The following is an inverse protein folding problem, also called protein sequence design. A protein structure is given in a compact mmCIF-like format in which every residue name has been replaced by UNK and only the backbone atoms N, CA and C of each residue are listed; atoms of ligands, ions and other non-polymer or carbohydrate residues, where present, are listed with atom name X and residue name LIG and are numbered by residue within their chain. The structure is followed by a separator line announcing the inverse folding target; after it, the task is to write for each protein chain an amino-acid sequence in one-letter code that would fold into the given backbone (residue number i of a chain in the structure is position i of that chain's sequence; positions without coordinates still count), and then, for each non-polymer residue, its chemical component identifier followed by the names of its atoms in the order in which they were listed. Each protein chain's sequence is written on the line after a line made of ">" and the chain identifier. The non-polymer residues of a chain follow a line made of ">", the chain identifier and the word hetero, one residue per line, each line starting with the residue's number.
data_IF_782075951509
#
_entry.id   IF_782075951509
#
_cell.length_a   1.000
_cell.length_b   1.000
_cell.length_c   1.000
_cell.angle_alpha   90.00
_cell.angle_beta   90.00
_cell.angle_gamma   90.00
#
_symmetry.space_group_name_H-M   'P 1'
#
loop_
_entity.id
_entity.type
_entity.pdbx_description
1 polymer ?
#
# COMPACT_ATOMS: atom_id res chain seq x y z
N UNK A 1 5.24 13.01 -17.06
CA UNK A 1 6.33 13.86 -16.75
C UNK A 1 7.33 12.97 -15.68
N UNK A 2 8.48 12.79 -15.45
CA UNK A 2 9.05 12.15 -14.56
C UNK A 2 10.27 12.43 -13.49
N UNK A 3 10.06 12.39 -12.66
CA UNK A 3 10.83 12.75 -11.33
C UNK A 3 11.85 11.67 -10.96
N UNK A 4 12.84 11.63 -10.63
CA UNK A 4 14.04 10.53 -10.22
C UNK A 4 14.55 11.14 -8.51
N UNK A 5 14.51 10.36 -7.78
CA UNK A 5 14.73 10.49 -6.31
C UNK A 5 16.32 9.60 -6.34
N UNK A 6 17.74 9.63 -6.11
CA UNK A 6 18.23 9.08 -5.86
C UNK A 6 18.69 9.07 -4.25
N UNK A 7 19.23 7.79 -3.38
CA UNK A 7 18.85 8.27 -1.75
C UNK A 7 20.56 7.89 -2.08
N UNK A 8 21.39 8.62 -0.85
CA UNK A 8 22.67 8.56 -0.34
C UNK A 8 23.10 7.22 0.00
N UNK A 9 22.28 6.20 0.63
CA UNK A 9 22.02 5.00 0.87
C UNK A 9 21.32 4.17 0.45
N UNK A 10 21.56 2.89 0.24
CA UNK A 10 20.22 2.33 0.20
C UNK A 10 19.59 1.65 1.37
N UNK A 11 17.98 2.15 0.71
CA UNK A 11 17.21 2.23 2.33
C UNK A 11 15.84 0.84 1.74
N UNK A 12 15.32 0.38 2.51
CA UNK A 12 14.32 -0.06 2.32
C UNK A 12 13.21 1.04 2.56
N UNK A 13 12.64 1.57 1.78
CA UNK A 13 11.25 2.42 1.34
C UNK A 13 10.08 1.45 1.47
N UNK A 14 9.19 2.09 2.36
CA UNK A 14 8.16 1.42 2.54
C UNK A 14 6.75 2.04 2.53
N UNK A 15 6.64 3.31 2.70
CA UNK A 15 5.93 4.23 2.22
C UNK A 15 6.42 5.61 0.98
N UNK A 16 5.44 6.15 0.28
CA UNK A 16 5.68 7.37 -0.35
C UNK A 16 4.64 8.05 -0.24
N UNK A 17 4.47 9.49 -0.28
CA UNK A 17 3.21 10.34 0.34
C UNK A 17 3.41 11.51 -0.84
N UNK A 18 2.14 10.93 -1.72
CA UNK A 18 2.31 12.37 -2.62
C UNK A 18 0.99 13.54 -2.20
N UNK A 19 1.57 14.65 -2.01
CA UNK A 19 0.33 15.78 -1.74
C UNK A 19 0.14 16.67 -3.00
N UNK A 20 -0.99 16.36 -3.35
CA UNK A 20 -0.89 17.51 -4.84
C UNK A 20 -1.83 18.66 -4.51
N UNK A 21 -1.81 19.40 -5.73
CA UNK A 21 -2.84 20.35 -4.84
C UNK A 21 -4.29 20.04 -5.90
N UNK A 22 -5.34 20.57 -5.22
CA UNK A 22 -6.61 20.26 -5.79
C UNK A 22 -7.51 20.85 -7.43
N UNK A 23 -6.32 22.19 -7.51
CA UNK A 23 -7.03 22.29 -8.83
C UNK A 23 -6.38 21.34 -9.66
N UNK A 24 -4.79 21.43 -9.36
CA UNK A 24 -3.72 20.96 -10.23
C UNK A 24 -3.50 19.76 -10.14
N UNK A 25 -4.86 18.68 -9.93
CA UNK A 25 -4.31 17.27 -9.53
C UNK A 25 -4.09 16.59 -10.70
N UNK A 26 -2.67 15.42 -10.90
CA UNK A 26 -2.55 14.94 -11.77
C UNK A 26 -3.82 14.05 -11.65
N UNK A 27 -3.79 12.52 -13.12
CA UNK A 27 -4.40 11.96 -12.84
C UNK A 27 -4.28 10.50 -12.01
N UNK A 28 -3.03 10.37 -12.37
CA UNK A 28 -2.14 9.35 -12.23
C UNK A 28 -0.98 9.38 -11.69
N UNK A 29 -0.38 8.60 -10.64
CA UNK A 29 1.16 9.09 -10.37
C UNK A 29 1.67 7.36 -10.25
N UNK A 30 2.73 7.09 -11.12
CA UNK A 30 3.55 5.61 -10.84
C UNK A 30 4.35 5.98 -9.92
N UNK A 31 4.87 5.06 -9.29
CA UNK A 31 6.28 4.87 -8.11
C UNK A 31 6.50 3.77 -8.15
N UNK A 32 8.12 3.81 -8.46
CA UNK A 32 9.34 2.19 -8.88
C UNK A 32 9.94 2.91 -8.08
N UNK A 33 10.58 1.98 -7.14
CA UNK A 33 11.91 1.58 -6.47
C UNK A 33 12.67 0.53 -6.88
N UNK A 34 13.75 1.28 -7.13
CA UNK A 34 14.85 0.66 -7.76
C UNK A 34 16.38 0.58 -7.36
N UNK A 35 16.82 -1.07 -7.24
CA UNK A 35 18.08 -0.96 -7.00
C UNK A 35 19.23 -0.69 -7.64
N UNK A 36 20.15 -0.12 -7.63
CA UNK A 36 21.27 0.43 -8.40
C UNK A 36 22.41 -0.76 -7.84
N UNK A 37 23.12 -0.47 -8.96
CA UNK A 37 24.80 -1.33 -8.77
C UNK A 37 25.69 -0.52 -7.34
N UNK A 38 25.69 -1.38 -6.17
CA UNK A 38 26.19 -0.46 -5.34
C UNK A 38 27.80 0.27 -5.39
N UNK A 39 28.18 0.12 -6.30
CA UNK A 39 29.61 0.95 -6.76
C UNK A 39 29.42 1.57 -7.40
N UNK A 40 28.17 2.35 -8.19
CA UNK A 40 27.43 3.05 -9.31
C UNK A 40 27.44 4.73 -8.52
N UNK A 41 28.30 5.77 -9.42
CA UNK A 41 27.67 7.30 -9.24
C UNK A 41 26.37 7.17 -8.85
N UNK A 42 25.68 8.14 -8.06
CA UNK A 42 24.31 8.62 -8.19
C UNK A 42 23.87 9.31 -9.27
N UNK A 43 23.56 9.12 -10.57
CA UNK A 43 22.99 9.73 -11.36
C UNK A 43 21.80 9.10 -12.03
N UNK A 44 21.25 10.08 -13.07
CA UNK A 44 19.86 10.04 -14.17
C UNK A 44 19.80 8.48 -15.11
N UNK A 45 21.29 8.21 -15.56
CA UNK A 45 21.81 7.51 -16.45
C UNK A 45 21.83 6.15 -15.59
N UNK A 46 22.21 6.31 -14.35
CA UNK A 46 22.51 4.69 -13.62
C UNK A 46 20.57 4.42 -12.98
N UNK A 47 20.28 5.57 -12.92
CA UNK A 47 18.73 5.09 -12.60
C UNK A 47 18.05 4.66 -13.55
N UNK A 48 18.15 5.06 -14.46
CA UNK A 48 17.35 4.02 -16.02
C UNK A 48 17.43 2.95 -16.43
N UNK A 49 18.64 2.20 -15.91
CA UNK A 49 19.44 1.15 -15.98
C UNK A 49 19.31 0.19 -14.34
N UNK A 50 18.71 0.56 -13.65
CA UNK A 50 18.99 0.01 -12.02
C UNK A 50 17.76 -1.14 -12.21
N UNK A 51 17.43 -2.03 -12.01
CA UNK A 51 16.47 -3.19 -11.46
C UNK A 51 15.91 -2.11 -10.55
N UNK A 52 14.01 -2.59 -11.24
CA UNK A 52 13.19 -1.53 -10.61
C UNK A 52 11.94 -2.75 -10.35
N UNK A 53 11.02 -2.85 -8.84
CA UNK A 53 10.58 -3.02 -8.33
C UNK A 53 8.93 -2.98 -9.24
N UNK A 54 7.98 -3.71 -9.16
CA UNK A 54 6.96 -3.94 -9.31
C UNK A 54 6.46 -2.30 -8.94
N UNK A 55 5.79 -1.53 -10.15
CA UNK A 55 5.11 -0.45 -9.70
C UNK A 55 4.48 -0.23 -8.97
N UNK A 56 3.77 0.52 -7.64
CA UNK A 56 2.88 0.86 -7.04
C UNK A 56 2.00 2.14 -7.66
N UNK A 57 0.68 2.38 -8.50
CA UNK A 57 -0.32 3.35 -9.16
C UNK A 57 -1.03 3.55 -8.36
N UNK A 58 -0.61 4.79 -8.05
CA UNK A 58 -1.64 6.40 -7.57
C UNK A 58 -2.76 6.94 -8.45
N UNK A 59 -4.05 6.88 -8.27
CA UNK A 59 -5.15 6.95 -9.21
C UNK A 59 -5.67 7.86 -8.24
N UNK A 60 -6.02 9.30 -8.91
CA UNK A 60 -6.40 10.83 -8.53
C UNK A 60 -8.10 10.50 -9.11
N UNK A 61 -9.27 10.93 -8.34
CA UNK A 61 -10.74 11.24 -9.22
C UNK A 61 -11.09 12.42 -9.11
N UNK A 62 -11.89 13.20 -9.56
CA UNK A 62 -12.19 14.41 -9.32
C UNK A 62 -13.27 14.98 -8.91
N UNK A 63 -13.42 13.88 -7.63
CA UNK A 63 -14.32 14.46 -6.42
C UNK A 63 -13.74 13.72 -5.15
N UNK A 64 -12.39 14.30 -4.88
CA UNK A 64 -12.21 13.56 -3.80
C UNK A 64 -11.59 14.92 -3.02
N UNK A 65 -11.93 14.50 -1.78
CA UNK A 65 -11.67 16.35 -0.74
C UNK A 65 -10.58 16.44 -0.36
N UNK A 66 -9.35 15.42 -0.59
CA UNK A 66 -7.58 15.61 -0.81
C UNK A 66 -7.20 14.89 -1.81
N UNK A 67 -6.36 15.74 -2.26
CA UNK A 67 -5.43 15.10 -3.62
C UNK A 67 -4.45 15.03 -2.70
N UNK A 68 -3.61 14.35 -1.27
CA UNK A 68 -2.77 13.66 -0.67
C UNK A 68 -3.26 11.77 -0.64
N UNK A 69 -2.25 11.61 -1.52
CA UNK A 69 -1.95 9.86 -1.65
C UNK A 69 -1.06 9.17 -0.92
N UNK A 70 -1.16 8.01 -0.56
CA UNK A 70 -0.15 7.26 -0.08
C UNK A 70 0.11 5.62 -0.87
N UNK A 71 1.44 5.46 -1.02
CA UNK A 71 1.85 4.57 -1.73
C UNK A 71 2.72 3.47 -0.83
N UNK A 72 2.15 2.30 -0.34
CA UNK A 72 3.11 1.55 0.10
C UNK A 72 4.03 0.37 -0.80
N UNK A 73 5.27 0.49 -0.77
CA UNK A 73 5.97 -0.43 -1.86
C UNK A 73 6.88 -1.72 -0.65
N UNK A 74 6.81 -1.14 0.46
CA UNK A 74 7.83 -2.06 1.23
C UNK A 74 9.24 -3.03 -0.38
N UNK A 75 9.86 -1.79 -0.17
CA UNK A 75 10.97 -1.83 -1.15
C UNK A 75 12.36 -1.45 -1.20
N UNK A 76 13.66 -2.29 -1.32
CA UNK A 76 14.53 -1.96 -1.03
C UNK A 76 15.49 -1.81 -2.25
N UNK A 77 15.27 -0.19 -2.47
CA UNK A 77 16.62 0.42 -3.49
C UNK A 77 17.02 1.24 -2.59
N UNK A 78 17.57 2.22 -4.13
CA UNK A 78 18.31 3.34 -4.21
C UNK A 78 17.76 4.16 -4.54
N UNK A 79 17.10 4.34 -6.24
CA UNK A 79 15.88 4.87 -6.89
C UNK A 79 14.89 4.68 -6.55
N UNK A 80 14.14 5.90 -6.48
CA UNK A 80 12.93 6.19 -6.62
C UNK A 80 12.38 6.85 -7.94
N UNK A 81 11.79 6.26 -8.34
CA UNK A 81 11.38 6.69 -10.06
C UNK A 81 9.83 7.05 -10.14
N UNK A 82 9.40 8.38 -10.30
CA UNK A 82 7.75 8.67 -9.85
C UNK A 82 7.18 9.20 -11.43
N UNK A 83 6.64 8.48 -11.72
CA UNK A 83 5.66 9.14 -13.12
C UNK A 83 4.62 9.36 -13.15
N UNK A 84 4.66 10.98 -13.34
CA UNK A 84 3.40 11.11 -13.48
C UNK A 84 2.63 11.46 -14.97
N UNK A 85 1.41 11.38 -15.15
CA UNK A 85 0.59 11.03 -15.78
C UNK A 85 -0.46 12.60 -16.12
N UNK A 86 -1.17 12.83 -16.90
CA UNK A 86 -1.72 13.84 -17.38
C UNK A 86 -2.28 14.87 -16.07
N UNK A 87 -2.93 15.77 -15.99
CA UNK A 87 -3.64 16.52 -14.76
C UNK A 87 -5.34 15.85 -15.16
N UNK A 88 -5.82 15.92 -14.20
CA UNK A 88 -7.92 15.66 -14.06
C UNK A 88 -7.98 16.84 -14.97
N UNK A 89 -8.74 16.76 -16.14
CA UNK A 89 -9.42 17.90 -16.81
C UNK A 89 -10.34 18.37 -15.97
N UNK A 90 -9.87 20.02 -15.24
CA UNK A 90 -11.06 21.08 -14.76
C UNK A 90 -11.20 22.15 -15.76
N UNK A 91 -12.22 22.56 -15.25
CA UNK A 91 -12.14 24.12 -15.68
C UNK A 91 -11.36 25.09 -15.31
N UNK A 92 -11.07 24.78 -14.30
CA UNK A 92 -9.93 25.60 -13.56
C UNK A 92 -8.38 25.99 -13.75
N UNK A 93 -8.28 24.65 -14.69
CA UNK A 93 -6.67 24.47 -15.21
C UNK A 93 -6.92 24.26 -16.74
N UNK A 94 -7.09 25.42 -17.32
CA UNK A 94 -6.86 25.52 -18.95
C UNK A 94 -6.08 24.76 -19.95
N UNK A 95 -4.50 25.38 -18.25
CA UNK A 95 -3.13 25.12 -19.25
C UNK A 95 -2.94 23.57 -18.85
N UNK A 96 -3.26 23.17 -18.21
CA UNK A 96 -2.83 21.47 -18.11
C UNK A 96 -1.69 21.86 -17.06
N UNK A 97 -1.59 21.84 -16.06
CA UNK A 97 -0.68 22.45 -14.98
C UNK A 97 -0.93 20.89 -14.06
N UNK A 98 0.47 20.77 -13.35
CA UNK A 98 0.26 19.87 -12.04
C UNK A 98 1.27 20.42 -11.03
N UNK A 99 0.58 20.38 -9.79
CA UNK A 99 1.14 20.63 -8.73
C UNK A 99 1.49 20.03 -7.54
N UNK A 100 2.57 19.58 -7.58
CA UNK A 100 2.68 18.67 -6.07
C UNK A 100 3.06 19.41 -5.26
N UNK A 101 2.59 19.43 -3.96
CA UNK A 101 2.98 20.63 -2.81
C UNK A 101 3.95 20.01 -2.05
N UNK A 102 3.80 18.57 -1.70
CA UNK A 102 4.38 17.89 -0.57
C UNK A 102 5.06 16.63 -1.60
N UNK A 103 6.49 15.74 -1.59
CA UNK A 103 6.74 14.28 -1.78
C UNK A 103 7.19 14.18 -0.30
N UNK A 104 6.74 13.00 0.16
CA UNK A 104 7.38 12.43 1.36
C UNK A 104 8.05 10.80 1.00
N UNK A 105 9.16 11.23 0.98
CA UNK A 105 9.52 9.43 1.18
C UNK A 105 10.53 9.19 2.25
N UNK A 106 9.60 8.18 3.09
CA UNK A 106 9.70 7.40 4.61
C UNK A 106 9.79 5.97 4.24
N UNK A 107 11.87 5.72 5.00
CA UNK A 107 12.80 4.66 4.83
C UNK A 107 13.24 4.16 5.68
N UNK A 108 14.25 3.39 6.17
CA UNK A 108 15.03 2.94 6.67
C UNK A 108 16.53 2.62 5.88
N UNK A 109 17.75 3.20 6.55
CA UNK A 109 18.92 2.91 5.52
C UNK A 109 19.41 1.53 5.79
N UNK A 110 19.88 0.44 5.08
CA UNK A 110 20.28 -0.70 5.42
C UNK A 110 21.56 -0.70 5.23
N UNK A 111 22.14 -1.44 6.18
CA UNK A 111 23.58 -1.95 6.95
C UNK A 111 23.81 -2.42 4.94
N UNK A 112 25.43 -2.30 4.75
CA UNK A 112 25.86 -3.21 3.72
C UNK A 112 25.74 -4.46 4.08
N UNK A 113 26.09 -5.20 5.45
CA UNK A 113 26.46 -6.20 5.43
C UNK A 113 24.65 -6.82 4.85
N UNK A 114 23.63 -6.83 4.91
CA UNK A 114 22.86 -7.09 4.55
C UNK A 114 22.29 -6.92 3.10
N UNK A 115 23.66 -6.11 2.62
CA UNK A 115 23.11 -5.77 1.41
C UNK A 115 23.36 -7.37 0.20
N UNK A 116 24.83 -7.80 1.12
CA UNK A 116 25.03 -9.34 0.31
C UNK A 116 24.49 -10.73 0.04
N UNK A 117 23.38 -10.56 0.70
CA UNK A 117 22.91 -11.97 1.22
C UNK A 117 21.49 -12.15 1.09
N UNK A 118 21.00 -11.29 -0.30
CA UNK A 118 19.47 -11.69 -0.90
C UNK A 118 19.59 -11.86 -2.07
N UNK A 119 19.58 -12.69 -2.37
CA UNK A 119 19.14 -13.83 -3.86
C UNK A 119 17.59 -13.83 -3.71
N UNK A 120 17.36 -12.74 -5.07
CA UNK A 120 16.16 -12.62 -5.96
C UNK A 120 15.76 -14.08 -6.31
N UNK A 121 14.55 -14.95 -5.73
CA UNK A 121 13.77 -15.71 -6.44
C UNK A 121 13.90 -15.65 -8.43
N UNK A 122 14.83 -16.05 -9.15
CA UNK A 122 14.60 -16.28 -9.98
C UNK A 122 14.25 -17.59 -10.40
N UNK A 123 12.89 -18.20 -11.36
CA UNK A 123 13.37 -18.79 -12.57
C UNK A 123 11.53 -19.26 -12.26
N UNK A 124 10.98 -18.76 -14.24
CA UNK A 124 11.30 -19.76 -14.52
C UNK A 124 11.13 -18.88 -16.22
N UNK A 125 11.94 -18.91 -17.29
CA UNK A 125 11.66 -18.76 -18.66
C UNK A 125 12.40 -17.58 -19.22
N UNK A 126 13.83 -18.19 -19.79
CA UNK A 126 14.46 -17.44 -20.86
C UNK A 126 15.02 -17.89 -21.16
N UNK A 127 14.91 -18.55 -22.33
CA UNK A 127 15.37 -18.76 -23.75
C UNK A 127 16.28 -18.04 -23.79
N UNK A 128 18.01 -18.61 -23.80
CA UNK A 128 18.90 -18.27 -24.66
C UNK A 128 18.99 -17.78 -26.29
N UNK A 129 19.13 -16.59 -26.54
CA UNK A 129 19.14 -16.38 -27.85
C UNK A 129 19.93 -15.90 -28.17
N UNK A 130 21.21 -15.69 -29.20
CA UNK A 130 22.53 -14.80 -28.86
C UNK A 130 21.96 -14.03 -30.31
N UNK A 131 22.46 -12.82 -29.74
CA UNK A 131 22.21 -11.35 -30.89
C UNK A 131 23.46 -12.08 -32.53
N UNK A 132 22.91 -11.88 -33.38
CA UNK A 132 23.72 -11.55 -34.47
C UNK A 132 22.11 -11.26 -35.68
N UNK A 133 22.75 -10.29 -36.54
CA UNK A 133 22.32 -10.02 -37.99
C UNK A 133 20.95 -9.64 -38.28
N UNK A 134 20.77 -8.41 -39.00
CA UNK A 134 20.67 -7.09 -40.18
C UNK A 134 20.02 -8.07 -40.92
N UNK A 135 18.78 -6.32 -40.75
CA UNK A 135 18.54 -5.78 -41.81
C UNK A 135 17.23 -6.55 -42.75
N UNK A 136 16.33 -5.85 -43.08
CA UNK A 136 15.10 -6.21 -44.21
C UNK A 136 13.80 -6.80 -44.06
N UNK A 137 12.70 -6.18 -44.02
CA UNK A 137 11.72 -5.74 -45.13
C UNK A 137 10.37 -5.01 -44.97
N UNK A 138 9.93 -3.87 -45.78
CA UNK A 138 9.15 -3.39 -45.73
C UNK A 138 7.41 -3.71 -45.65
N UNK A 139 6.53 -2.78 -45.24
CA UNK A 139 5.39 -2.36 -45.25
C UNK A 139 4.69 -3.73 -46.35
N UNK A 140 3.75 -3.94 -45.75
CA UNK A 140 1.72 -4.12 -46.73
C UNK A 140 0.47 -4.01 -45.71
N UNK A 141 0.35 -3.52 -45.96
CA UNK A 141 -1.44 -3.20 -45.50
C UNK A 141 -2.38 -4.15 -46.11
N UNK A 142 -3.55 -4.47 -45.33
CA UNK A 142 -4.77 -5.14 -46.06
C UNK A 142 -5.57 -5.04 -44.75
N UNK A 143 -6.77 -4.58 -44.78
CA UNK A 143 -7.80 -4.37 -44.45
C UNK A 143 -8.76 -5.35 -44.90
N UNK A 144 -10.39 -6.34 -43.97
CA UNK A 144 -11.45 -6.36 -44.60
C UNK A 144 -12.04 -7.01 -43.25
N UNK A 145 -13.21 -6.70 -43.69
CA UNK A 145 -14.82 -6.41 -42.50
C UNK A 145 -15.25 -7.97 -42.25
N UNK A 146 -15.68 -8.07 -41.06
CA UNK A 146 -17.22 -8.64 -40.17
C UNK A 146 -17.75 -9.99 -40.99
N UNK A 147 -18.29 -10.78 -39.79
CA UNK A 147 -19.54 -11.10 -39.36
C UNK A 147 -19.50 -11.85 -38.90
N UNK A 148 -20.41 -12.21 -37.63
CA UNK A 148 -21.23 -13.12 -37.36
C UNK A 148 -20.93 -13.78 -35.58
N UNK A 149 -21.87 -13.52 -34.81
CA UNK A 149 -21.85 -14.65 -33.69
C UNK A 149 -22.85 -15.82 -33.21
N UNK A 150 -22.95 -16.86 -32.50
CA UNK A 150 -23.50 -16.96 -30.90
C UNK A 150 -22.46 -17.10 -30.15
N UNK A 151 -23.07 -17.16 -29.08
CA UNK A 151 -22.47 -17.34 -27.58
C UNK A 151 -22.28 -18.66 -27.01
N UNK A 152 -21.50 -18.66 -25.77
CA UNK A 152 -21.07 -19.74 -25.30
C UNK A 152 -20.64 -18.83 -24.44
N UNK A 153 -21.05 -18.47 -23.03
CA UNK A 153 -21.06 -18.41 -21.43
C UNK A 153 -20.01 -19.39 -20.72
N UNK A 154 -18.68 -18.82 -21.16
CA UNK A 154 -18.07 -19.51 -19.98
C UNK A 154 -18.15 -18.26 -18.69
N UNK A 155 -18.13 -18.65 -18.14
CA UNK A 155 -18.12 -18.48 -16.72
C UNK A 155 -16.79 -18.12 -16.13
N UNK A 156 -16.04 -17.07 -16.44
CA UNK A 156 -14.84 -16.92 -15.88
C UNK A 156 -14.82 -16.70 -14.75
N UNK A 157 -14.21 -17.34 -13.67
CA UNK A 157 -14.31 -17.34 -12.41
C UNK A 157 -12.97 -16.75 -12.04
N UNK A 158 -13.77 -15.58 -11.67
CA UNK A 158 -13.23 -14.26 -10.95
C UNK A 158 -12.48 -15.12 -9.17
N UNK A 159 -11.16 -15.20 -9.62
CA UNK A 159 -10.05 -15.26 -8.77
C UNK A 159 -9.95 -13.63 -8.53
N UNK A 160 -10.92 -13.04 -7.46
CA UNK A 160 -10.90 -11.47 -6.88
C UNK A 160 -9.20 -12.44 -5.95
N UNK A 161 -8.21 -11.84 -6.44
CA UNK A 161 -6.97 -11.56 -5.15
C UNK A 161 -7.08 -10.16 -4.67
N UNK A 162 -8.18 -9.91 -4.06
CA UNK A 162 -8.13 -8.96 -3.09
C UNK A 162 -7.89 -10.02 -2.27
N UNK A 163 -6.25 -9.12 -2.06
CA UNK A 163 -5.90 -9.65 -0.62
C UNK A 163 -6.52 -9.52 0.43
N UNK A 164 -6.78 -11.09 1.44
CA UNK A 164 -7.34 -10.06 2.75
C UNK A 164 -6.68 -9.46 3.91
N UNK A 165 -5.53 -8.80 3.45
CA UNK A 165 -5.32 -8.09 4.09
C UNK A 165 -6.71 -6.64 4.57
N UNK A 166 -6.93 -6.17 5.51
CA UNK A 166 -7.84 -5.13 5.86
C UNK A 166 -7.67 -3.99 4.46
N UNK A 167 -8.68 -4.30 3.75
CA UNK A 167 -8.91 -3.16 2.58
C UNK A 167 -9.48 -1.79 3.42
N UNK A 168 -8.17 -0.64 3.29
CA UNK A 168 -8.57 0.40 3.88
C UNK A 168 -9.42 1.23 2.93
N UNK A 169 -10.96 0.70 3.20
CA UNK A 169 -11.89 1.92 2.67
C UNK A 169 -11.53 3.21 3.46
N UNK A 170 -11.05 4.24 2.91
CA UNK A 170 -11.35 5.65 3.33
C UNK A 170 -11.81 6.27 4.64
N UNK A 171 -13.72 5.30 4.60
CA UNK A 171 -15.21 5.55 5.26
C UNK A 171 -14.71 4.86 6.71
N UNK A 172 -13.83 4.18 6.56
CA UNK A 172 -13.35 3.41 8.20
C UNK A 172 -12.56 4.23 9.36
N UNK A 173 -13.23 4.67 10.43
CA UNK A 173 -12.45 5.67 11.26
C UNK A 173 -11.65 5.28 12.23
N UNK A 174 -10.37 4.70 11.46
CA UNK A 174 -9.15 4.88 12.01
C UNK A 174 -8.36 6.10 12.84
N UNK A 175 -9.02 7.00 12.12
CA UNK A 175 -8.87 8.39 12.59
C UNK A 175 -9.60 9.01 13.58
N UNK A 176 -11.05 8.13 14.07
CA UNK A 176 -12.09 8.20 15.25
C UNK A 176 -11.23 7.76 16.31
N UNK A 177 -12.54 8.21 17.45
CA UNK A 177 -12.03 7.56 18.93
C UNK A 177 -11.50 6.04 18.82
N UNK A 178 -10.55 6.21 19.64
CA UNK A 178 -10.08 4.72 19.93
C UNK A 178 -10.74 3.29 20.18
N UNK A 179 -12.49 3.82 20.72
CA UNK A 179 -13.21 2.24 21.40
C UNK A 179 -13.72 2.30 19.63
N UNK A 180 -13.93 2.89 18.79
CA UNK A 180 -14.77 2.93 17.80
C UNK A 180 -13.93 1.98 16.72
N UNK A 181 -12.21 2.64 16.55
CA UNK A 181 -11.83 2.06 16.09
C UNK A 181 -11.28 0.51 16.02
N UNK A 182 -11.09 0.03 17.53
CA UNK A 182 -11.34 -1.29 17.80
C UNK A 182 -12.81 -2.14 18.06
N UNK A 183 -13.74 -1.58 17.76
CA UNK A 183 -14.94 -2.06 17.17
C UNK A 183 -14.84 -2.46 15.86
N UNK A 184 -14.60 -1.64 15.07
CA UNK A 184 -14.54 -1.41 13.99
C UNK A 184 -13.90 -2.83 13.23
N UNK A 185 -12.50 -3.27 13.92
CA UNK A 185 -11.34 -4.26 13.79
C UNK A 185 -12.24 -5.61 14.21
N UNK A 186 -12.95 -5.55 15.18
CA UNK A 186 -13.28 -6.43 15.61
C UNK A 186 -14.40 -7.31 14.88
N UNK A 187 -15.53 -6.19 14.53
CA UNK A 187 -16.82 -6.87 13.28
C UNK A 187 -15.77 -7.33 12.25
N UNK A 188 -14.82 -6.95 11.80
CA UNK A 188 -14.06 -7.35 10.77
C UNK A 188 -13.18 -8.45 10.80
N UNK A 189 -13.36 -8.68 11.91
CA UNK A 189 -12.29 -10.33 12.40
C UNK A 189 -13.86 -11.29 12.65
N UNK A 190 -14.61 -10.96 13.17
CA UNK A 190 -16.10 -11.79 13.27
C UNK A 190 -16.36 -12.33 11.88
N UNK A 191 -16.19 -11.25 10.58
CA UNK A 191 -16.83 -11.67 9.27
C UNK A 191 -15.67 -12.70 8.76
N UNK A 192 -14.52 -12.09 9.23
CA UNK A 192 -13.08 -13.14 8.73
C UNK A 192 -13.30 -14.75 9.11
N UNK A 193 -13.65 -14.07 10.78
CA UNK A 193 -13.75 -15.91 11.26
C UNK A 193 -14.98 -16.71 10.69
N UNK A 194 -16.39 -15.94 10.18
CA UNK A 194 -17.06 -16.65 9.83
C UNK A 194 -17.23 -17.25 8.78
N UNK A 195 -16.24 -16.48 7.78
CA UNK A 195 -16.00 -17.12 6.28
C UNK A 195 -14.73 -18.12 6.44
N UNK A 196 -13.87 -17.87 7.16
CA UNK A 196 -13.22 -19.17 7.09
C UNK A 196 -13.69 -20.47 8.00
N UNK A 197 -14.35 -20.47 9.39
CA UNK A 197 -15.35 -21.35 9.36
C UNK A 197 -16.38 -22.40 7.94
N UNK A 198 -16.77 -21.20 7.27
CA UNK A 198 -17.72 -21.37 6.22
C UNK A 198 -16.79 -22.17 5.47
N UNK A 199 -15.64 -21.84 5.13
CA UNK A 199 -14.51 -22.23 3.90
C UNK A 199 -13.93 -23.42 4.44
N UNK A 200 -13.77 -24.06 5.82
CA UNK A 200 -13.37 -25.75 6.10
C UNK A 200 -11.92 -24.58 6.77
N UNK A 201 -11.47 -23.97 7.14
CA UNK A 201 -10.15 -23.04 6.98
C UNK A 201 -10.16 -22.98 8.88
N UNK A 202 -9.91 -23.80 9.30
CA UNK A 202 -10.06 -24.02 10.86
C UNK A 202 -8.65 -23.32 11.75
N UNK A 203 -8.14 -23.45 10.86
CA UNK A 203 -6.61 -22.54 11.56
C UNK A 203 -6.60 -20.91 11.17
N UNK A 204 -6.93 -20.56 10.37
CA UNK A 204 -7.67 -18.95 10.08
C UNK A 204 -9.02 -18.88 11.22
N UNK A 205 -9.83 -19.48 11.24
CA UNK A 205 -10.89 -18.85 12.55
C UNK A 205 -10.19 -19.36 14.06
N UNK A 206 -9.04 -20.11 14.23
CA UNK A 206 -8.61 -20.29 15.42
C UNK A 206 -7.92 -18.94 15.71
N UNK A 207 -7.12 -18.02 14.45
CA UNK A 207 -6.56 -16.87 14.43
C UNK A 207 -6.94 -15.62 14.86
N UNK A 208 -8.42 -15.81 14.08
CA UNK A 208 -9.05 -14.94 14.00
C UNK A 208 -9.79 -14.62 15.15
N UNK A 209 -10.10 -15.72 15.89
CA UNK A 209 -10.54 -15.84 17.51
C UNK A 209 -9.56 -15.31 18.62
N UNK A 210 -8.59 -16.03 18.30
CA UNK A 210 -7.47 -15.26 19.58
C UNK A 210 -7.10 -13.91 19.25
N UNK A 211 -7.49 -13.33 17.55
CA UNK A 211 -7.59 -11.62 17.69
C UNK A 211 -8.32 -10.89 18.04
N UNK A 212 -9.67 -11.81 18.21
CA UNK A 212 -10.92 -11.03 19.05
C UNK A 212 -10.98 -11.14 19.97
N UNK A 213 -10.33 -12.21 21.05
CA UNK A 213 -10.24 -12.12 22.65
C UNK A 213 -9.32 -11.41 22.45
N UNK A 214 -8.41 -11.28 22.09
CA UNK A 214 -7.35 -9.96 22.38
C UNK A 214 -8.16 -8.73 22.32
N UNK A 215 -8.57 -7.94 21.25
CA UNK A 215 -9.31 -7.00 21.02
C UNK A 215 -10.76 -6.73 22.38
N UNK A 216 -11.02 -7.64 22.78
CA UNK A 216 -12.00 -7.81 23.88
C UNK A 216 -11.23 -7.41 24.86
N UNK A 217 -10.21 -7.66 25.21
CA UNK A 217 -9.48 -7.53 26.22
C UNK A 217 -8.89 -6.18 26.45
N UNK A 218 -8.44 -5.51 25.85
CA UNK A 218 -8.09 -4.00 24.88
C UNK A 218 -9.18 -2.91 24.81
N UNK A 219 -10.34 -3.73 24.78
CA UNK A 219 -11.57 -2.43 24.27
C UNK A 219 -12.25 -2.24 25.73
N UNK A 220 -12.08 -3.02 26.55
CA UNK A 220 -12.26 -3.08 28.02
C UNK A 220 -11.12 -2.21 28.81
N UNK A 221 -10.07 -2.29 28.80
CA UNK A 221 -8.82 -1.47 29.02
C UNK A 221 -9.43 0.15 28.78
N UNK A 222 -9.35 0.28 27.58
CA UNK A 222 -9.86 1.56 26.72
C UNK A 222 -11.40 2.23 27.26
N UNK A 223 -12.33 1.19 27.78
CA UNK A 223 -13.67 2.06 28.56
C UNK A 223 -13.04 1.98 29.72
N UNK A 224 -12.14 1.49 30.46
CA UNK A 224 -11.55 2.32 31.58
C UNK A 224 -11.40 3.29 31.34
N UNK A 225 -9.95 3.27 30.28
CA UNK A 225 -9.36 4.87 30.42
C UNK A 225 -10.58 6.37 30.00
N UNK A 226 -11.78 5.98 29.23
CA UNK A 226 -12.34 6.63 28.87
C UNK A 226 -13.54 7.18 29.72
N UNK A 227 -13.60 6.21 30.84
CA UNK A 227 -14.53 6.58 32.20
C UNK A 227 -13.24 7.45 32.61
N UNK A 228 -11.86 7.04 33.13
CA UNK A 228 -11.23 7.93 33.82
C UNK A 228 -10.92 9.44 33.52
N UNK A 229 -11.10 9.29 32.13
CA UNK A 229 -10.68 10.35 31.13
C UNK A 229 -12.10 11.48 31.34
N UNK A 230 -13.02 11.05 31.08
CA UNK A 230 -14.70 12.12 31.13
C UNK A 230 -14.29 12.49 33.13
N UNK A 231 -13.94 11.62 33.95
CA UNK A 231 -13.93 12.04 35.43
C UNK A 231 -12.90 13.22 35.77
N UNK A 232 -11.73 12.91 34.76
CA UNK A 232 -10.85 14.04 34.98
C UNK A 232 -11.48 15.19 34.12
N UNK A 233 -12.08 15.37 33.30
CA UNK A 233 -12.35 16.47 32.47
C UNK A 233 -13.56 17.19 33.51
N UNK A 234 -14.65 16.37 34.20
CA UNK A 234 -15.60 16.68 35.59
C UNK A 234 -14.67 17.30 36.31
N UNK A 235 -13.62 16.80 36.83
CA UNK A 235 -13.19 17.66 38.01
C UNK A 235 -12.27 18.65 37.31
N UNK A 236 -11.87 18.89 36.03
CA UNK A 236 -11.49 20.14 35.41
C UNK A 236 -9.61 19.91 35.38
N UNK A 237 -9.37 18.52 35.57
CA UNK A 237 -8.13 18.26 35.16
C UNK A 237 -7.63 17.79 33.63
N UNK A 238 -7.33 19.28 32.82
CA UNK A 238 -7.02 18.79 31.51
C UNK A 238 -5.72 18.33 31.15
N UNK A 239 -4.70 18.18 32.28
CA UNK A 239 -3.50 17.07 31.61
C UNK A 239 -3.64 15.64 32.45
N UNK A 240 -4.71 15.66 33.49
CA UNK A 240 -4.72 14.44 33.25
C UNK A 240 -6.07 13.33 32.20
N UNK A 241 -7.00 14.59 31.59
CA UNK A 241 -7.71 14.38 30.81
C UNK A 241 -6.76 13.59 29.54
N UNK A 242 -5.84 14.54 29.72
CA UNK A 242 -5.30 14.62 27.81
C UNK A 242 -3.93 12.89 28.19
N UNK A 243 -3.83 12.47 29.13
CA UNK A 243 -2.61 11.42 29.50
C UNK A 243 -3.46 10.49 29.49
N UNK A 244 -4.54 10.54 30.00
CA UNK A 244 -5.68 9.38 29.53
C UNK A 244 -6.25 9.32 27.90
N UNK A 245 -6.04 10.59 27.71
CA UNK A 245 -6.45 10.43 25.94
C UNK A 245 -5.65 9.43 25.01
N UNK A 246 -3.70 10.05 25.49
CA UNK A 246 -3.12 9.16 25.04
C UNK A 246 -2.63 7.59 25.45
N UNK A 247 -2.78 7.15 26.40
CA UNK A 247 -3.18 6.29 26.99
C UNK A 247 -3.94 4.99 26.06
N UNK A 248 -4.91 5.56 26.09
CA UNK A 248 -5.99 5.00 25.08
C UNK A 248 -5.52 4.84 23.34
N UNK A 249 -5.18 6.28 22.63
CA UNK A 249 -3.84 5.60 21.62
C UNK A 249 -3.38 4.44 21.51
N UNK A 250 -2.38 4.39 22.56
CA UNK A 250 -1.10 3.49 22.89
C UNK A 250 -2.32 2.24 22.76
N UNK A 251 -2.95 2.14 23.87
CA UNK A 251 -3.49 0.80 23.85
C UNK A 251 -4.02 0.44 22.45
N UNK A 252 -5.03 1.01 21.72
CA UNK A 252 -5.41 1.03 20.32
C UNK A 252 -4.03 0.32 19.48
N UNK A 253 -3.37 1.33 19.50
CA UNK A 253 -1.81 0.72 17.81
C UNK A 253 -1.08 -0.64 18.87
N UNK A 254 -1.53 -0.62 19.75
CA UNK A 254 -0.79 -1.69 20.66
C UNK A 254 -1.35 -3.21 20.02
N UNK A 255 -3.14 -3.09 20.08
CA UNK A 255 -4.04 -4.07 19.72
C UNK A 255 -3.77 -4.29 17.78
N UNK A 256 -3.75 -3.58 17.48
CA UNK A 256 -3.60 -3.36 16.13
C UNK A 256 -1.93 -3.85 15.62
N UNK A 257 -1.00 -3.79 15.93
CA UNK A 257 0.20 -4.59 15.92
C UNK A 257 0.34 -6.17 16.58
N UNK A 258 -0.44 -5.89 17.17
CA UNK A 258 -0.88 -7.74 17.63
C UNK A 258 -1.80 -8.54 16.82
N UNK A 259 -2.77 -7.70 16.42
CA UNK A 259 -3.50 -8.80 15.89
C UNK A 259 -2.94 -8.67 14.08
N UNK A 260 -2.07 -7.78 13.78
CA UNK A 260 -1.62 -7.60 12.18
C UNK A 260 -0.70 -8.79 12.18
N UNK A 261 -0.32 -8.82 13.53
CA UNK A 261 0.66 -10.28 13.80
C UNK A 261 0.43 -11.48 13.78
N UNK A 262 -0.59 -11.71 14.30
CA UNK A 262 -2.02 -12.99 14.20
C UNK A 262 -2.05 -13.33 13.11
N UNK A 263 -2.82 -11.80 12.14
CA UNK A 263 -3.17 -12.49 10.80
C UNK A 263 -2.09 -12.91 9.96
N UNK A 264 -0.54 -12.17 10.13
CA UNK A 264 0.35 -12.72 9.08
C UNK A 264 1.27 -14.05 9.59
N UNK A 265 0.81 -14.47 10.33
CA UNK A 265 1.28 -15.97 10.62
C UNK A 265 0.23 -16.82 10.10
N UNK A 266 -0.72 -16.06 9.59
CA UNK A 266 -1.42 -17.40 8.80
C UNK A 266 -1.03 -17.31 7.13
N UNK A 267 0.26 -16.70 7.07
CA UNK A 267 1.26 -16.62 5.83
C UNK A 267 1.76 -18.23 5.98
N UNK A 268 1.99 -18.56 7.18
CA UNK A 268 3.27 -19.29 6.90
C UNK A 268 3.44 -20.78 7.49
N UNK A 269 1.62 -21.03 7.89
CA UNK A 269 1.32 -22.32 8.15
C UNK A 269 0.73 -23.01 7.03
N UNK A 270 0.75 -22.82 5.71
CA UNK A 270 -0.06 -23.13 4.94
C UNK A 270 0.81 -23.97 3.49
N UNK A 271 2.01 -24.69 4.32
CA UNK A 271 3.31 -25.14 3.26
C UNK A 271 3.21 -26.78 4.49
#
# INVERSE_FOLDING_TARGET
>A
MDIVIGLDKIANVYKVVIDADEALTPSKVTIRVGRGKLTSELSYKNARVAKYQKPVTLEFFRRERSASRNAFTDAVGQYIWISIEKPIPLSLNPHGQIQINKLTVLGYPLPEEMLRGTPIPEAVGAVEETDDDVASLKMEKLELETKGVPKKEQKVERHSYEGDGMSMKEETNLSGDPLTSIRTIRRVLEQKMEKANFDGKTIQATICLRAIQRTDEYEARIEDLARRRSKALEVGDLQMAERHRLAMIDCRDTVFRAVHVDLLLDRDEVT
#
